data_IF_976051408446
#
_entry.id   IF_976051408446
#
_cell.length_a   1.000
_cell.length_b   1.000
_cell.length_c   1.000
_cell.angle_alpha   90.00
_cell.angle_beta   90.00
_cell.angle_gamma   90.00
#
_symmetry.space_group_name_H-M   'P 1'
#
loop_
_entity.id
_entity.type
_entity.pdbx_description
1 polymer ?
#
# COMPACT_ATOMS: atom_id res chain seq x y z
N UNK A 1 15.12 11.79 4.77
CA UNK A 1 15.96 10.53 4.20
C UNK A 1 15.27 9.33 5.06
N UNK A 2 15.15 8.21 3.88
CA UNK A 2 15.21 6.95 4.90
C UNK A 2 16.27 6.60 5.54
N UNK A 3 16.05 6.30 6.63
CA UNK A 3 17.18 5.47 7.80
C UNK A 3 16.66 3.97 8.50
N UNK A 4 17.32 2.85 8.29
CA UNK A 4 17.44 1.90 9.12
C UNK A 4 17.31 2.24 10.72
N UNK A 5 17.78 2.67 11.05
CA UNK A 5 17.76 3.38 12.25
C UNK A 5 16.37 3.66 13.03
N UNK A 6 15.67 4.77 12.08
CA UNK A 6 14.20 5.18 12.52
C UNK A 6 13.12 3.63 12.88
N UNK A 7 13.37 2.77 12.03
CA UNK A 7 12.57 1.24 12.30
C UNK A 7 12.46 0.59 13.62
N UNK A 8 13.02 0.70 13.90
CA UNK A 8 13.25 -0.30 15.55
C UNK A 8 12.00 0.47 16.46
N UNK A 9 12.41 2.02 16.47
CA UNK A 9 11.60 2.24 17.95
C UNK A 9 9.62 2.54 17.22
N UNK A 10 10.00 3.12 15.46
CA UNK A 10 8.46 3.35 15.27
C UNK A 10 7.81 1.52 15.36
N UNK A 11 8.13 0.63 14.94
CA UNK A 11 7.89 -0.57 15.29
C UNK A 11 7.38 -1.24 16.66
N UNK A 12 8.37 -0.63 17.16
CA UNK A 12 7.78 -0.72 18.86
C UNK A 12 6.53 -0.01 19.36
N UNK A 13 6.20 1.10 18.88
CA UNK A 13 5.20 1.98 19.15
C UNK A 13 4.19 1.46 18.40
N UNK A 14 3.82 0.94 17.24
CA UNK A 14 2.87 0.23 16.41
C UNK A 14 2.72 -0.91 16.73
N UNK A 15 3.58 -1.65 17.47
CA UNK A 15 2.90 -3.17 18.02
C UNK A 15 2.60 -2.79 19.74
N UNK A 16 2.70 -1.54 20.77
CA UNK A 16 1.89 -1.20 21.67
C UNK A 16 0.33 -0.54 20.97
N UNK A 17 0.18 0.16 20.01
CA UNK A 17 -1.04 0.62 19.83
C UNK A 17 -1.77 -0.75 18.96
N UNK A 18 -1.36 -1.46 18.18
CA UNK A 18 -1.70 -2.85 17.87
C UNK A 18 -2.38 -3.27 19.36
N UNK A 19 -1.79 -3.69 20.50
CA UNK A 19 -1.89 -4.53 21.25
C UNK A 19 -2.90 -3.61 22.13
N UNK A 20 -3.07 -2.67 22.17
CA UNK A 20 -4.17 -1.69 23.19
C UNK A 20 -5.66 -1.90 22.31
N UNK A 21 -5.20 -1.96 21.12
CA UNK A 21 -6.72 -2.52 20.15
C UNK A 21 -6.89 -3.82 19.99
N UNK A 22 -6.19 -4.95 20.62
CA UNK A 22 -6.54 -6.01 20.34
C UNK A 22 -6.23 -6.63 19.35
N UNK A 23 -5.42 -6.21 18.53
CA UNK A 23 -4.77 -6.52 17.15
C UNK A 23 -3.64 -7.54 17.38
N UNK A 24 -3.49 -8.54 16.75
CA UNK A 24 -2.11 -9.03 16.58
C UNK A 24 -1.21 -8.74 15.79
N UNK A 25 -1.67 -7.89 14.70
CA UNK A 25 -1.02 -7.70 13.05
C UNK A 25 -1.55 -6.66 12.60
N UNK A 26 -0.93 -5.93 11.54
CA UNK A 26 -1.30 -4.52 10.91
C UNK A 26 -0.75 -4.96 9.44
N UNK A 27 -1.15 -4.90 8.14
CA UNK A 27 -1.09 -4.67 6.88
C UNK A 27 -0.59 -3.36 6.72
N UNK A 28 0.86 -2.92 5.65
CA UNK A 28 1.27 -1.49 5.46
C UNK A 28 1.86 -1.41 4.28
N UNK A 29 0.29 -1.47 3.31
CA UNK A 29 0.89 -1.65 1.53
C UNK A 29 1.68 -0.01 1.50
N UNK A 30 2.69 0.18 0.48
CA UNK A 30 3.13 0.95 -0.04
C UNK A 30 1.54 1.51 -1.03
N UNK A 31 0.58 2.49 -1.02
CA UNK A 31 0.11 3.00 -1.67
C UNK A 31 -1.08 4.04 -0.95
N UNK A 32 -1.65 4.61 -1.80
CA UNK A 32 -2.70 5.70 -1.59
C UNK A 32 -3.93 5.43 -1.65
N UNK A 33 -4.84 6.30 -1.46
CA UNK A 33 -6.39 6.13 -1.54
C UNK A 33 -6.81 5.62 -3.16
N UNK A 34 -6.02 5.90 -4.00
CA UNK A 34 -6.11 6.15 -5.52
C UNK A 34 -5.71 4.76 -5.93
N UNK A 35 -4.68 4.16 -5.02
CA UNK A 35 -3.50 3.03 -5.60
C UNK A 35 -2.58 3.79 -6.73
N UNK A 36 -2.64 4.72 -6.78
CA UNK A 36 -1.54 5.18 -7.62
C UNK A 36 0.07 4.86 -7.93
N UNK A 37 0.47 4.89 -8.43
CA UNK A 37 2.35 4.66 -8.17
C UNK A 37 3.02 5.83 -7.37
N UNK A 38 2.73 7.05 -7.83
CA UNK A 38 3.54 8.16 -7.33
C UNK A 38 2.84 8.39 -5.66
N UNK A 39 3.20 8.00 -5.17
CA UNK A 39 2.44 8.29 -3.65
C UNK A 39 3.09 9.53 -2.96
N UNK A 40 2.03 10.13 -2.12
CA UNK A 40 2.54 11.36 -1.99
C UNK A 40 3.24 11.17 -0.73
N UNK A 41 4.52 12.14 -0.28
CA UNK A 41 4.90 12.17 1.23
C UNK A 41 4.34 11.84 2.48
N UNK A 42 2.99 12.44 2.42
CA UNK A 42 1.72 11.94 3.59
C UNK A 42 1.18 10.03 3.85
N UNK A 43 1.62 9.33 2.34
CA UNK A 43 1.43 8.09 2.22
C UNK A 43 2.31 6.85 2.26
N UNK A 44 3.66 7.67 2.30
CA UNK A 44 4.76 6.63 2.50
C UNK A 44 4.80 6.13 3.61
N UNK A 45 3.63 5.65 4.27
CA UNK A 45 3.90 4.69 5.40
C UNK A 45 4.70 3.92 5.57
N UNK A 46 4.76 3.07 4.68
CA UNK A 46 5.85 1.57 4.36
C UNK A 46 7.33 2.24 4.86
N UNK A 47 7.36 3.18 3.98
CA UNK A 47 8.93 4.08 3.87
C UNK A 47 9.00 4.48 5.56
N UNK A 48 8.15 5.52 6.27
CA UNK A 48 8.22 5.81 7.25
C UNK A 48 8.01 4.88 8.27
N UNK A 49 8.27 3.67 8.32
CA UNK A 49 7.85 2.79 9.19
C UNK A 49 9.46 1.83 9.17
N UNK A 50 10.06 1.68 8.17
CA UNK A 50 10.87 0.46 7.46
C UNK A 50 12.34 1.23 7.20
N UNK A 51 11.95 2.28 6.27
CA UNK A 51 13.05 2.82 5.70
C UNK A 51 12.67 2.83 4.32
N UNK A 52 12.77 1.40 4.00
CA UNK A 52 11.73 1.02 2.66
C UNK A 52 12.32 2.19 1.57
N UNK A 53 12.40 2.54 0.28
CA UNK A 53 12.20 3.33 -0.98
C UNK A 53 12.00 2.80 -2.10
N UNK A 54 11.44 1.37 -2.03
CA UNK A 54 11.56 0.76 -3.28
C UNK A 54 9.97 1.71 -3.85
N UNK A 55 9.44 1.24 -4.92
CA UNK A 55 8.46 1.46 -5.61
C UNK A 55 7.27 0.93 -5.61
N UNK A 56 7.32 -0.50 -5.31
CA UNK A 56 7.12 -1.20 -4.64
C UNK A 56 7.21 -2.64 -3.28
N UNK A 57 5.68 -2.72 -2.88
CA UNK A 57 6.05 -3.78 -1.50
C UNK A 57 4.80 -3.40 -0.42
N UNK A 58 5.13 -4.20 0.79
CA UNK A 58 4.42 -3.84 1.75
C UNK A 58 4.92 -4.40 2.95
N UNK A 59 4.69 -4.12 3.75
CA UNK A 59 5.22 -4.70 5.33
C UNK A 59 4.04 -5.01 5.79
N UNK A 60 3.92 -6.76 6.61
CA UNK A 60 3.23 -7.31 7.48
C UNK A 60 3.69 -7.34 9.08
N UNK A 61 2.98 -6.56 9.95
CA UNK A 61 3.89 -6.43 11.52
C UNK A 61 2.61 -7.39 11.43
N UNK A 62 3.47 -8.46 13.07
CA UNK A 62 3.08 -9.45 13.93
C UNK A 62 3.86 -9.38 15.12
N UNK A 63 3.37 -9.65 16.07
CA UNK A 63 3.80 -9.53 17.18
C UNK A 63 5.65 -10.04 17.63
N UNK A 64 6.13 -11.17 17.09
CA UNK A 64 7.04 -11.39 16.93
C UNK A 64 8.65 -10.95 16.09
N UNK A 65 7.40 -10.94 14.76
CA UNK A 65 7.63 -10.88 13.46
C UNK A 65 7.41 -9.09 13.14
N UNK A 66 8.14 -9.22 11.71
CA UNK A 66 7.86 -7.77 10.70
C UNK A 66 8.57 -8.15 9.24
N UNK A 67 7.73 -8.68 8.51
CA UNK A 67 8.12 -9.15 7.25
C UNK A 67 7.98 -7.52 6.26
N UNK A 68 9.26 -7.22 5.56
CA UNK A 68 9.13 -6.52 4.22
C UNK A 68 8.93 -7.45 3.02
N UNK A 69 8.15 -7.40 2.31
CA UNK A 69 7.59 -7.79 1.23
C UNK A 69 8.21 -6.70 -0.42
N UNK A 70 8.91 -7.77 -1.03
CA UNK A 70 9.56 -6.79 -1.97
C UNK A 70 9.58 -7.72 -3.04
N UNK A 71 9.65 -6.95 -4.29
CA UNK A 71 10.09 -8.10 -5.62
C UNK A 71 11.77 -8.08 -5.83
N UNK A 72 11.60 -8.67 -7.19
CA UNK A 72 12.85 -9.01 -7.20
C UNK A 72 13.90 -7.87 -7.48
N UNK A 73 13.48 -6.48 -8.28
CA UNK A 73 14.19 -5.62 -8.21
C UNK A 73 14.62 -4.73 -7.08
N UNK A 74 13.86 -4.75 -5.86
CA UNK A 74 14.59 -4.42 -4.65
C UNK A 74 14.84 -5.47 -3.55
N UNK A 75 15.31 -6.65 -4.09
CA UNK A 75 16.27 -7.58 -2.85
C UNK A 75 17.48 -7.16 -2.55
N UNK A 76 18.47 -6.42 -3.06
CA UNK A 76 19.96 -6.04 -2.41
C UNK A 76 19.56 -4.63 -1.82
N UNK A 77 18.70 -3.54 -2.41
CA UNK A 77 18.18 -2.13 -2.16
C UNK A 77 17.34 -2.59 -0.11
N UNK A 78 16.93 -3.38 -0.06
CA UNK A 78 16.01 -3.33 1.06
C UNK A 78 16.72 -3.64 2.29
N UNK A 79 18.01 -4.48 1.60
CA UNK A 79 18.87 -4.75 3.01
C UNK A 79 19.92 -4.00 3.69
N UNK A 80 19.93 -2.93 2.71
CA UNK A 80 20.93 -1.61 3.41
C UNK A 80 19.71 -0.59 3.37
N UNK A 81 18.40 -0.72 3.42
CA UNK A 81 17.39 0.64 4.03
C UNK A 81 16.62 0.09 5.25
N UNK A 82 16.56 -1.37 5.74
CA UNK A 82 15.66 -1.48 6.93
C UNK A 82 17.07 -2.03 7.68
N UNK A 83 16.29 -2.32 9.27
CA UNK A 83 17.21 -2.54 10.44
C UNK A 83 17.09 -4.10 10.52
N UNK A 84 17.68 -5.03 9.68
CA UNK A 84 17.74 -6.34 9.28
C UNK A 84 17.42 -7.05 10.72
N UNK A 85 17.58 -6.50 12.07
CA UNK A 85 17.49 -7.42 13.02
C UNK A 85 15.72 -7.15 13.69
N UNK A 86 14.91 -6.41 13.20
CA UNK A 86 13.41 -5.62 13.25
C UNK A 86 12.59 -6.12 12.05
N UNK A 87 13.47 -5.79 10.59
CA UNK A 87 12.64 -6.24 9.41
C UNK A 87 13.42 -7.32 8.71
N UNK A 88 12.03 -8.62 8.18
CA UNK A 88 12.91 -9.28 7.72
C UNK A 88 12.11 -9.00 6.06
N UNK A 89 13.37 -8.87 5.10
CA UNK A 89 12.71 -8.97 3.90
C UNK A 89 12.04 -10.29 3.32
N UNK A 90 11.07 -10.47 3.03
CA UNK A 90 10.44 -11.36 2.21
C UNK A 90 10.16 -11.53 0.55
N UNK A 91 10.33 -12.54 -0.20
CA UNK A 91 10.41 -12.30 -1.28
C UNK A 91 8.82 -12.81 -1.73
N UNK A 92 8.32 -11.32 -3.08
CA UNK A 92 7.19 -11.24 -3.10
C UNK A 92 7.61 -11.30 -4.14
N UNK A 93 6.48 -12.24 -5.73
CA UNK A 93 5.60 -12.97 -5.08
C UNK A 93 5.34 -14.11 -4.70
N UNK A 94 6.66 -14.63 -4.83
CA UNK A 94 6.93 -16.07 -4.48
C UNK A 94 6.37 -16.80 -3.11
N UNK A 95 6.53 -15.80 -2.11
CA UNK A 95 5.86 -15.49 -0.68
C UNK A 95 4.39 -15.17 -0.76
N UNK A 96 3.31 -15.44 -0.71
CA UNK A 96 2.03 -14.96 -0.60
C UNK A 96 1.61 -14.83 0.86
N UNK A 97 0.94 -13.37 0.97
CA UNK A 97 0.53 -12.80 2.32
C UNK A 97 0.24 -13.67 3.23
N UNK A 98 -1.13 -14.31 2.59
CA UNK A 98 -2.24 -14.66 3.20
C UNK A 98 -1.23 -16.20 4.64
N UNK A 99 -0.27 -16.90 3.38
CA UNK A 99 0.59 -18.11 3.81
C UNK A 99 1.49 -17.57 4.67
N UNK A 100 2.28 -16.39 4.81
CA UNK A 100 3.06 -15.62 5.48
C UNK A 100 2.66 -15.78 6.81
N UNK A 101 1.45 -15.04 6.68
CA UNK A 101 0.71 -14.79 8.17
C UNK A 101 0.13 -16.11 8.70
N UNK A 102 -0.44 -16.96 7.94
CA UNK A 102 -1.08 -18.26 8.43
C UNK A 102 0.87 -19.19 8.74
N UNK A 103 1.64 -18.95 8.41
CA UNK A 103 3.01 -19.58 9.16
C UNK A 103 3.59 -19.29 10.08
N UNK A 104 3.41 -18.15 10.23
CA UNK A 104 3.94 -17.07 11.83
C UNK A 104 3.30 -16.63 12.73
N UNK A 105 1.74 -16.85 12.71
CA UNK A 105 0.53 -16.28 13.57
C UNK A 105 -0.66 -17.35 13.72
N UNK A 106 -0.88 -18.46 14.79
CA UNK A 106 -1.88 -19.51 14.62
C UNK A 106 -3.41 -18.59 15.06
N UNK A 107 -3.49 -17.74 15.77
CA UNK A 107 -5.17 -17.01 15.63
C UNK A 107 -4.83 -15.67 16.02
N UNK A 108 -5.59 -15.11 16.00
CA UNK A 108 -6.06 -13.23 16.51
C UNK A 108 -6.19 -12.35 15.17
N UNK A 109 -6.02 -11.05 15.40
CA UNK A 109 -6.68 -10.31 14.94
C UNK A 109 -5.83 -9.22 13.77
N UNK A 110 -5.52 -9.34 12.42
CA UNK A 110 -4.74 -8.73 11.52
C UNK A 110 -5.16 -7.27 11.18
N UNK A 111 -5.23 -6.33 11.24
CA UNK A 111 -6.41 -5.31 10.41
C UNK A 111 -4.96 -4.68 9.28
N UNK A 112 -6.14 -4.05 9.06
CA UNK A 112 -5.48 -3.61 7.83
C UNK A 112 -6.49 -1.94 7.14
N UNK A 113 -5.91 -0.54 6.34
CA UNK A 113 -6.88 0.14 6.56
C UNK A 113 -7.90 -0.44 5.08
N UNK A 114 -9.14 0.26 4.65
CA UNK A 114 -9.69 -0.96 3.25
C UNK A 114 -9.51 0.03 2.37
N UNK A 115 -9.07 1.38 2.56
CA UNK A 115 -8.71 2.51 1.37
C UNK A 115 -7.60 2.24 1.15
N UNK A 116 -6.36 1.82 1.37
CA UNK A 116 -5.28 1.37 0.59
C UNK A 116 -5.37 0.46 -0.24
N UNK A 117 -6.22 -1.12 0.05
CA UNK A 117 -6.40 -2.14 -0.52
C UNK A 117 -7.62 -2.28 -1.54
N UNK A 118 -7.43 -3.31 -2.48
CA UNK A 118 -8.96 -3.41 -3.30
C UNK A 118 -9.10 -4.89 -2.68
N UNK A 119 -10.54 -4.78 -2.64
CA UNK A 119 -11.53 -6.23 -2.46
C UNK A 119 -10.90 -7.44 -3.07
N UNK A 120 -10.38 -7.67 -4.49
CA UNK A 120 -9.48 -8.92 -4.20
C UNK A 120 -8.80 -8.67 -3.63
N UNK A 121 -7.32 -8.16 -3.69
CA UNK A 121 -6.56 -8.28 -2.62
C UNK A 121 -6.48 -9.10 -1.41
N UNK A 122 -8.02 -8.71 -0.38
CA UNK A 122 -8.37 -9.08 0.66
C UNK A 122 -9.09 -10.73 0.73
N UNK A 123 -9.86 -10.70 0.03
CA UNK A 123 -10.67 -11.42 -0.14
C UNK A 123 -9.89 -12.64 -0.58
N UNK A 124 -8.51 -12.30 -1.46
CA UNK A 124 -7.15 -13.76 -1.52
C UNK A 124 -6.56 -13.98 -0.21
N UNK A 125 -6.86 -12.89 0.84
CA UNK A 125 -5.82 -13.19 2.28
C UNK A 125 -6.81 -13.92 2.70
N UNK A 126 -7.97 -13.36 3.04
CA UNK A 126 -8.92 -14.12 3.67
C UNK A 126 -9.03 -15.55 3.49
N UNK A 127 -9.20 -15.79 2.09
CA UNK A 127 -9.21 -17.33 1.47
C UNK A 127 -8.06 -18.35 2.05
N UNK A 128 -6.55 -17.56 2.36
CA UNK A 128 -5.48 -17.84 2.36
C UNK A 128 -5.56 -18.57 4.05
N UNK A 129 -6.73 -17.41 5.12
CA UNK A 129 -6.96 -17.66 6.33
C UNK A 129 -7.63 -18.57 6.75
N UNK A 130 -8.83 -19.10 5.89
CA UNK A 130 -10.15 -19.77 6.42
C UNK A 130 -9.84 -20.88 7.45
N UNK A 131 -8.75 -21.70 7.22
CA UNK A 131 -9.04 -22.73 8.20
C UNK A 131 -7.85 -22.51 9.50
N UNK A 132 -7.65 -20.79 9.75
CA UNK A 132 -6.59 -20.70 10.48
C UNK A 132 -7.90 -19.94 11.75
N UNK A 133 -7.27 -19.68 13.07
CA UNK A 133 -7.95 -18.69 13.96
C UNK A 133 -7.69 -17.34 13.73
N UNK A 134 -6.85 -16.89 12.31
CA UNK A 134 -6.37 -15.82 12.21
C UNK A 134 -7.75 -14.87 11.35
N UNK A 135 -8.24 -13.76 11.88
CA UNK A 135 -9.31 -12.72 10.93
C UNK A 135 -9.06 -11.66 10.49
N UNK A 136 -8.91 -11.41 9.61
CA UNK A 136 -9.03 -9.59 8.89
C UNK A 136 -9.56 -8.79 9.65
N UNK A 137 -9.29 -7.80 9.66
CA UNK A 137 -10.46 -6.36 10.46
C UNK A 137 -9.68 -5.50 9.72
N UNK A 138 -11.05 -4.57 9.01
CA UNK A 138 -10.70 -3.57 8.03
C UNK A 138 -10.60 -2.05 9.43
N UNK A 139 -10.07 -1.45 9.49
CA UNK A 139 -10.05 -0.50 10.81
C UNK A 139 -9.17 1.19 10.06
N UNK A 140 -9.23 2.05 11.00
CA UNK A 140 -8.24 2.90 10.50
C UNK A 140 -7.12 2.88 10.70
N UNK A 141 -6.10 3.53 9.53
CA UNK A 141 -5.07 3.16 9.31
C UNK A 141 -3.95 3.29 10.81
N UNK A 142 -3.53 2.31 11.61
CA UNK A 142 -2.36 2.43 12.72
C UNK A 142 -1.11 3.27 13.15
N UNK A 143 -0.80 3.12 11.47
CA UNK A 143 0.46 4.10 11.44
C UNK A 143 0.41 5.78 11.87
N UNK A 144 -0.84 6.05 11.43
CA UNK A 144 -1.45 7.87 11.20
C UNK A 144 -1.83 7.77 12.49
N UNK A 145 -1.65 7.17 13.27
CA UNK A 145 -1.97 7.40 15.12
C UNK A 145 -0.38 7.43 15.68
N UNK A 146 0.44 6.87 15.03
CA UNK A 146 1.83 6.79 15.65
C UNK A 146 2.61 7.62 14.70
N UNK A 147 2.74 8.64 13.84
CA UNK A 147 3.33 9.22 12.80
C UNK A 147 2.78 11.13 13.50
N UNK A 148 3.61 11.32 14.30
CA UNK A 148 2.97 12.65 14.78
C UNK A 148 3.60 13.97 13.88
N UNK A 149 4.35 13.71 13.07
CA UNK A 149 4.61 14.49 11.81
C UNK A 149 4.13 14.39 10.71
N UNK A 150 3.21 13.37 10.85
CA UNK A 150 2.92 13.45 9.17
C UNK A 150 2.81 14.16 8.48
N UNK A 151 2.84 14.53 7.06
CA UNK A 151 2.81 15.82 5.81
C UNK A 151 0.71 15.90 5.70
N UNK A 152 0.49 16.84 5.78
CA UNK A 152 -0.42 17.49 5.40
C UNK A 152 -0.54 16.48 3.69
N UNK A 153 -2.09 16.58 3.47
CA UNK A 153 -2.40 16.36 1.67
C UNK A 153 -1.53 17.51 0.98
N UNK A 154 -1.00 16.96 -0.12
CA UNK A 154 -0.63 17.39 -1.53
C UNK A 154 -1.62 18.78 -1.79
N UNK A 155 -0.80 19.80 -1.77
CA UNK A 155 -2.13 21.56 -2.15
C UNK A 155 -1.51 21.98 -3.40
N UNK A 156 -0.71 20.79 -4.67
CA UNK A 156 0.04 21.55 -5.47
C UNK A 156 -1.68 22.16 -6.52
N UNK A 157 -1.59 23.41 -7.18
CA UNK A 157 -2.28 23.79 -8.52
C UNK A 157 -2.20 22.85 -9.63
N UNK A 158 -3.63 22.95 -9.63
CA UNK A 158 -3.83 22.14 -10.88
C UNK A 158 -3.95 22.75 -12.06
N UNK A 159 -3.31 22.46 -13.30
CA UNK A 159 -3.04 23.44 -14.50
C UNK A 159 -3.57 22.12 -15.72
N UNK A 160 -3.98 22.82 -16.92
CA UNK A 160 -4.76 22.25 -17.80
C UNK A 160 -2.74 22.03 -18.70
N UNK A 161 -2.60 20.78 -19.02
CA UNK A 161 -1.42 20.51 -19.93
C UNK A 161 -1.40 21.15 -21.07
N UNK A 162 -0.65 21.82 -21.98
CA UNK A 162 -0.90 22.65 -23.46
C UNK A 162 -1.05 21.61 -24.41
N UNK A 163 -2.26 21.81 -25.62
CA UNK A 163 -2.51 20.89 -26.34
C UNK A 163 -0.69 20.79 -27.52
N UNK A 164 -0.33 21.80 -27.59
CA UNK A 164 1.06 21.34 -28.31
C UNK A 164 2.04 20.52 -27.76
N UNK A 165 1.42 20.33 -26.62
CA UNK A 165 2.61 18.87 -25.99
C UNK A 165 2.22 17.77 -25.39
N UNK A 166 0.69 17.73 -25.20
CA UNK A 166 0.00 17.08 -25.58
C UNK A 166 -0.12 15.92 -26.69
N UNK A 167 -0.15 16.67 -27.65
CA UNK A 167 -0.21 16.32 -29.06
C UNK A 167 -2.14 16.05 -29.48
N UNK A 168 -2.97 15.95 -28.47
CA UNK A 168 -4.19 15.74 -29.04
C UNK A 168 -4.99 16.71 -27.51
N UNK A 169 -6.22 16.74 -27.91
CA UNK A 169 -7.13 17.36 -27.25
C UNK A 169 -7.63 16.91 -26.43
N UNK A 170 -7.98 16.45 -24.80
CA UNK A 170 -8.80 16.38 -24.15
C UNK A 170 -10.59 16.00 -25.08
N UNK A 171 -11.03 17.03 -25.92
CA UNK A 171 -12.17 16.75 -26.15
C UNK A 171 -11.98 15.61 -27.30
N UNK A 172 -11.52 15.60 -27.86
CA UNK A 172 -10.86 14.43 -29.20
C UNK A 172 -10.52 12.88 -28.46
N UNK A 173 -9.59 13.28 -27.29
CA UNK A 173 -9.80 12.09 -26.36
C UNK A 173 -10.86 11.36 -26.15
N UNK A 174 -11.50 12.15 -25.41
CA UNK A 174 -13.04 11.79 -25.09
C UNK A 174 -13.77 11.13 -26.51
N UNK A 175 -13.95 12.08 -27.06
CA UNK A 175 -14.80 11.36 -28.14
C UNK A 175 -14.86 10.39 -29.02
N UNK A 176 -13.34 9.55 -29.11
CA UNK A 176 -12.56 8.53 -29.54
C UNK A 176 -12.98 7.43 -28.13
N UNK A 177 -12.75 7.76 -26.66
CA UNK A 177 -13.10 6.59 -26.32
C UNK A 177 -15.31 6.60 -26.10
N UNK A 178 -15.71 7.66 -26.29
CA UNK A 178 -17.18 7.16 -26.11
C UNK A 178 -17.20 6.35 -27.50
N UNK A 179 -16.59 6.61 -28.63
CA UNK A 179 -17.16 5.96 -29.64
C UNK A 179 -16.33 3.97 -29.38
N UNK A 180 -15.68 4.02 -28.86
CA UNK A 180 -14.93 2.48 -28.23
C UNK A 180 -16.08 2.16 -27.31
N UNK A 181 -16.61 2.92 -26.54
CA UNK A 181 -17.26 2.14 -25.14
C UNK A 181 -18.81 2.00 -26.34
N UNK A 182 -19.33 2.74 -27.22
CA UNK A 182 -20.65 2.86 -27.99
C UNK A 182 -20.14 1.18 -29.12
N UNK A 183 -19.14 1.58 -29.51
CA UNK A 183 -18.63 -0.22 -30.29
C UNK A 183 -19.07 -1.32 -29.70
N UNK A 184 -18.22 -1.30 -27.81
CA UNK A 184 -18.67 -2.47 -27.35
C UNK A 184 -19.95 -2.57 -26.20
N UNK A 185 -21.24 -1.66 -26.91
CA UNK A 185 -22.10 -1.39 -26.60
C UNK A 185 -22.25 -0.85 -25.11
N UNK A 186 -21.51 -0.51 -24.60
CA UNK A 186 -21.43 -0.36 -23.29
C UNK A 186 -21.94 1.75 -23.13
N UNK A 187 -22.78 2.21 -22.31
CA UNK A 187 -23.08 3.49 -22.33
C UNK A 187 -21.92 4.44 -20.78
N UNK A 188 -21.37 4.23 -20.37
CA UNK A 188 -20.35 4.43 -19.68
C UNK A 188 -19.09 4.01 -18.97
N UNK A 189 -18.42 4.65 -18.21
CA UNK A 189 -17.30 3.81 -17.69
C UNK A 189 -16.66 4.91 -16.91
N UNK A 190 -16.35 3.98 -15.65
CA UNK A 190 -16.07 4.88 -14.19
C UNK A 190 -14.32 4.88 -14.76
N UNK A 191 -13.84 5.85 -14.70
CA UNK A 191 -12.51 6.40 -14.30
C UNK A 191 -11.72 6.13 -13.17
N UNK A 192 -11.11 5.61 -12.43
CA UNK A 192 -10.66 6.02 -11.09
C UNK A 192 -9.06 6.57 -10.97
N UNK A 193 -8.92 6.08 -11.76
CA UNK A 193 -7.04 6.11 -11.27
C UNK A 193 -6.48 7.75 -12.04
N UNK A 194 -6.16 8.30 -11.00
CA UNK A 194 -5.39 9.84 -11.34
C UNK A 194 -4.48 9.90 -12.25
N UNK A 195 -3.40 9.04 -13.05
CA UNK A 195 -2.86 9.02 -14.14
C UNK A 195 -3.69 9.12 -15.43
N UNK A 196 -4.83 8.04 -15.35
CA UNK A 196 -6.19 8.20 -16.34
C UNK A 196 -6.94 9.18 -16.91
N UNK A 197 -7.43 9.59 -15.83
CA UNK A 197 -8.03 11.26 -15.27
C UNK A 197 -7.38 12.50 -15.63
N UNK A 198 -6.00 12.62 -15.63
CA UNK A 198 -4.99 13.47 -15.82
C UNK A 198 -4.74 13.64 -17.11
N UNK A 199 -5.06 12.18 -17.69
CA UNK A 199 -4.59 11.90 -19.31
C UNK A 199 -5.65 12.46 -20.35
N UNK A 200 -6.98 12.58 -19.60
CA UNK A 200 -8.21 12.70 -20.41
C UNK A 200 -8.07 14.51 -20.22
#
# INVERSE_FOLDING_TARGET
>A
HASPAQGPARLAALRRVLAAAGMAGFIIPRADIHQGEYVATRDERLQWLTGFTGSAGFCIVLPALAGVFIDGRYRTQVKGQVDLAHFTPVPWPETKPGDWIKAHLPEGVVGFDPWLHSADEIAKIEAALADTGVILRACANQIDRIWPDQPGPPLGRAFPHPDSLAGETSAHKRSRLAEALRAEGQTAAVITLPDSICWL
#
